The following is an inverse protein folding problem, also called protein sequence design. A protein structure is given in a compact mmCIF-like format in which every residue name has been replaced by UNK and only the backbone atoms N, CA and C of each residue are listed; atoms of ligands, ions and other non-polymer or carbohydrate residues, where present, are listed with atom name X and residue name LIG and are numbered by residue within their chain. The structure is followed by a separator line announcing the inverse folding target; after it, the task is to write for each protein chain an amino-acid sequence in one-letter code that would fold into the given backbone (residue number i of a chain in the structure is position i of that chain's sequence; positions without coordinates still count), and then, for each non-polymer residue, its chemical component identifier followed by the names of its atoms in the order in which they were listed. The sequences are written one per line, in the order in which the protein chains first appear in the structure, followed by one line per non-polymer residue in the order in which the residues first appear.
data_IF_528482839588
#
_entry.id   IF_528482839588
#
_cell.length_a   1.000
_cell.length_b   1.000
_cell.length_c   1.000
_cell.angle_alpha   90.00
_cell.angle_beta   90.00
_cell.angle_gamma   90.00
#
_symmetry.space_group_name_H-M   'P 1'
#
loop_
_entity.id
_entity.type
_entity.pdbx_description
1 polymer ?
#
# COMPACT_ATOMS: atom_id res chain seq x y z
N UNK A 1 -3.64 26.65 -25.85
CA UNK A 1 -4.92 26.75 -25.47
C UNK A 1 -5.54 27.06 -26.10
N UNK A 2 -5.88 28.42 -26.83
CA UNK A 2 -7.02 28.92 -28.00
C UNK A 2 -7.20 28.13 -28.78
N UNK A 3 -6.33 27.79 -29.56
CA UNK A 3 -6.23 26.01 -30.54
C UNK A 3 -7.26 25.26 -29.95
N UNK A 4 -7.11 24.95 -28.99
CA UNK A 4 -8.01 23.58 -28.78
C UNK A 4 -9.64 24.09 -28.20
N UNK A 5 -9.91 25.34 -27.56
CA UNK A 5 -11.83 25.76 -27.39
C UNK A 5 -11.73 26.00 -28.62
N UNK A 6 -11.30 26.44 -29.73
CA UNK A 6 -11.86 26.37 -31.30
C UNK A 6 -12.16 25.13 -31.77
N UNK A 7 -11.61 24.02 -31.57
CA UNK A 7 -11.79 22.84 -31.61
C UNK A 7 -12.98 22.16 -31.01
N UNK A 8 -12.66 22.69 -29.92
CA UNK A 8 -13.71 21.67 -28.61
C UNK A 8 -15.00 22.38 -29.03
N UNK A 9 -15.45 23.50 -29.58
CA UNK A 9 -16.69 24.30 -29.73
C UNK A 9 -17.33 23.78 -30.87
N UNK A 10 -16.42 23.56 -32.12
CA UNK A 10 -17.26 23.10 -33.19
C UNK A 10 -17.77 21.62 -32.71
N UNK A 11 -17.32 20.69 -32.28
CA UNK A 11 -17.57 19.36 -31.19
C UNK A 11 -18.72 19.29 -30.66
N UNK A 12 -18.64 20.93 -29.79
CA UNK A 12 -20.02 20.79 -29.26
C UNK A 12 -21.39 21.23 -29.73
N UNK A 13 -21.09 22.39 -31.12
CA UNK A 13 -22.20 22.45 -31.77
C UNK A 13 -22.70 21.42 -32.81
N UNK A 14 -21.93 20.31 -32.64
CA UNK A 14 -21.91 19.31 -33.57
C UNK A 14 -22.75 18.28 -32.66
N UNK A 15 -22.47 18.01 -31.59
CA UNK A 15 -22.77 16.98 -30.46
C UNK A 15 -24.06 17.33 -30.12
N UNK A 16 -24.70 18.96 -29.89
CA UNK A 16 -26.02 19.58 -29.56
C UNK A 16 -26.98 19.16 -30.35
N UNK A 17 -26.31 19.16 -31.81
CA UNK A 17 -27.12 18.73 -33.07
C UNK A 17 -27.78 17.23 -33.18
N UNK A 18 -26.47 16.20 -33.04
CA UNK A 18 -26.77 15.14 -33.55
C UNK A 18 -26.64 14.24 -32.70
N UNK A 19 -26.75 14.62 -31.38
CA UNK A 19 -26.64 13.56 -29.98
C UNK A 19 -28.29 13.81 -29.04
N UNK A 20 -28.64 12.37 -29.53
CA UNK A 20 -29.74 11.84 -28.86
C UNK A 20 -30.10 12.28 -27.54
N UNK A 21 -31.07 12.74 -26.70
CA UNK A 21 -31.26 12.88 -25.34
C UNK A 21 -31.56 11.89 -24.81
N UNK A 22 -30.51 11.02 -24.61
CA UNK A 22 -30.77 9.37 -23.96
C UNK A 22 -31.71 9.60 -22.46
N UNK A 23 -31.42 10.54 -21.90
CA UNK A 23 -31.71 11.21 -20.65
C UNK A 23 -33.45 10.79 -20.15
N UNK A 24 -33.94 11.04 -21.51
CA UNK A 24 -35.47 11.57 -22.03
C UNK A 24 -36.38 10.54 -22.67
N UNK A 25 -35.67 9.26 -22.52
CA UNK A 25 -36.04 8.10 -23.15
C UNK A 25 -36.71 7.30 -22.69
N UNK A 26 -38.20 6.90 -22.25
CA UNK A 26 -38.53 6.04 -21.63
C UNK A 26 -39.02 4.75 -22.18
N UNK A 27 -38.20 3.40 -21.61
CA UNK A 27 -39.45 2.35 -22.24
C UNK A 27 -39.95 1.67 -21.43
N UNK A 28 -41.38 1.58 -21.78
CA UNK A 28 -42.83 1.01 -21.13
C UNK A 28 -41.93 -0.76 -21.05
N UNK A 29 -42.74 -1.09 -20.30
CA UNK A 29 -41.73 -2.79 -19.93
C UNK A 29 -42.97 -3.36 -18.99
N UNK A 30 -43.56 -4.44 -19.39
CA UNK A 30 -44.47 -5.69 -18.80
C UNK A 30 -44.15 -5.78 -17.46
N UNK A 31 -43.40 -5.10 -16.74
CA UNK A 31 -43.25 -5.34 -15.06
C UNK A 31 -44.45 -4.64 -14.22
N UNK A 32 -45.00 -5.12 -13.38
CA UNK A 32 -46.28 -3.60 -12.70
C UNK A 32 -44.92 -3.58 -11.47
N UNK A 33 -45.44 -2.44 -10.81
CA UNK A 33 -44.82 -1.80 -9.37
C UNK A 33 -45.34 -2.57 -8.19
N UNK A 34 -44.62 -3.21 -7.43
CA UNK A 34 -44.83 -3.96 -6.18
C UNK A 34 -45.41 -2.86 -4.98
N UNK A 35 -45.47 -1.31 -5.00
CA UNK A 35 -45.68 -0.44 -4.61
C UNK A 35 -47.46 -0.23 -4.77
N UNK A 36 -47.57 0.35 -5.83
CA UNK A 36 -48.79 0.50 -6.32
C UNK A 36 -49.84 0.02 -7.85
N UNK A 37 -49.20 -1.29 -8.29
CA UNK A 37 -49.38 -1.93 -9.32
C UNK A 37 -49.51 -1.35 -10.76
N UNK A 38 -48.83 -0.03 -10.44
CA UNK A 38 -48.56 1.28 -12.17
C UNK A 38 -48.12 0.09 -13.26
N UNK A 39 -47.92 0.01 -13.93
CA UNK A 39 -47.12 -0.22 -15.03
C UNK A 39 -45.33 0.42 -14.31
N UNK A 40 -44.14 -0.75 -14.72
CA UNK A 40 -42.61 0.19 -14.65
C UNK A 40 -42.12 0.74 -16.21
N UNK A 41 -41.44 1.39 -16.04
CA UNK A 41 -40.60 1.78 -17.17
C UNK A 41 -39.03 2.40 -16.96
N UNK A 42 -38.09 2.01 -17.86
CA UNK A 42 -36.93 1.57 -17.98
C UNK A 42 -36.24 3.35 -18.07
N UNK A 43 -35.78 3.68 -17.74
CA UNK A 43 -34.92 4.83 -17.34
C UNK A 43 -33.60 5.40 -17.53
N UNK A 44 -32.86 6.07 -18.18
CA UNK A 44 -31.52 6.21 -18.07
C UNK A 44 -30.81 7.14 -17.31
N UNK A 45 -29.84 6.73 -16.01
CA UNK A 45 -29.36 8.02 -15.13
C UNK A 45 -27.96 7.76 -15.50
N UNK A 46 -27.20 8.40 -14.38
CA UNK A 46 -25.54 8.36 -14.14
C UNK A 46 -24.97 7.22 -14.63
N UNK A 47 -25.75 6.34 -13.78
CA UNK A 47 -25.13 5.09 -13.45
C UNK A 47 -25.59 3.85 -14.46
N UNK A 48 -26.85 4.17 -15.33
CA UNK A 48 -27.27 3.16 -16.10
C UNK A 48 -28.79 3.43 -16.41
N UNK A 49 -29.20 2.31 -16.62
CA UNK A 49 -30.59 2.20 -16.98
C UNK A 49 -31.62 1.61 -15.76
N UNK A 50 -32.52 2.16 -15.31
CA UNK A 50 -32.89 1.32 -13.83
C UNK A 50 -34.49 1.46 -14.13
N UNK A 51 -35.43 0.51 -13.73
CA UNK A 51 -36.89 0.78 -13.32
C UNK A 51 -37.53 2.03 -12.53
N UNK A 52 -38.20 2.69 -13.38
CA UNK A 52 -39.65 3.18 -12.36
C UNK A 52 -40.89 3.54 -12.53
N UNK A 53 -41.24 3.61 -11.24
CA UNK A 53 -42.85 3.58 -12.01
C UNK A 53 -43.33 4.70 -12.75
N UNK A 54 -44.61 4.38 -13.64
CA UNK A 54 -44.53 4.87 -14.49
C UNK A 54 -45.68 6.01 -13.64
N UNK A 55 -46.34 5.93 -12.74
CA UNK A 55 -47.01 6.75 -11.38
C UNK A 55 -45.89 8.25 -10.94
N UNK A 56 -44.59 8.01 -11.24
CA UNK A 56 -44.12 9.18 -10.52
C UNK A 56 -43.88 9.97 -10.93
N UNK A 57 -44.08 11.51 -10.84
CA UNK A 57 -44.17 12.84 -11.10
C UNK A 57 -43.35 13.27 -9.46
N UNK A 58 -42.44 14.61 -9.83
CA UNK A 58 -41.33 15.03 -8.81
C UNK A 58 -42.16 16.17 -8.35
N UNK A 59 -43.05 16.98 -8.96
CA UNK A 59 -43.43 17.96 -8.22
C UNK A 59 -44.93 17.65 -7.25
N UNK A 60 -45.10 16.16 -7.32
CA UNK A 60 -46.40 15.41 -6.39
C UNK A 60 -45.94 14.52 -5.22
N UNK A 61 -45.94 15.02 -4.25
CA UNK A 61 -45.13 14.39 -3.08
C UNK A 61 -46.13 13.09 -2.18
N UNK A 62 -46.89 13.03 -3.00
CA UNK A 62 -47.59 11.59 -2.87
C UNK A 62 -47.71 10.95 -3.74
N UNK A 63 -46.97 10.41 -4.89
CA UNK A 63 -46.47 9.73 -6.38
C UNK A 63 -45.63 8.57 -5.68
N UNK A 64 -45.71 7.56 -6.43
CA UNK A 64 -45.28 6.40 -6.42
C UNK A 64 -43.76 6.38 -6.44
N UNK A 65 -42.53 6.50 -5.34
CA UNK A 65 -41.01 7.10 -5.63
C UNK A 65 -40.51 5.35 -5.99
N UNK A 66 -41.13 4.22 -6.36
CA UNK A 66 -40.42 2.92 -6.36
C UNK A 66 -39.80 3.21 -7.66
N UNK A 67 -38.69 2.27 -7.30
CA UNK A 67 -37.73 2.26 -8.16
C UNK A 67 -37.00 1.06 -8.11
N UNK A 68 -36.64 0.50 -9.41
CA UNK A 68 -35.66 -1.08 -9.20
C UNK A 68 -34.50 -1.06 -10.35
N UNK A 69 -33.40 -1.84 -9.49
CA UNK A 69 -32.00 -1.79 -10.78
C UNK A 69 -32.67 -2.81 -11.96
N UNK A 70 -31.77 -2.33 -13.32
CA UNK A 70 -31.80 -3.05 -14.14
C UNK A 70 -30.72 -3.76 -14.45
N UNK A 71 -31.02 -5.04 -14.02
CA UNK A 71 -29.42 -6.30 -14.15
C UNK A 71 -28.68 -6.27 -15.61
N UNK A 72 -29.19 -5.46 -16.79
CA UNK A 72 -28.81 -5.87 -17.90
C UNK A 72 -27.79 -4.93 -18.73
N UNK A 73 -27.49 -3.79 -18.07
CA UNK A 73 -26.59 -3.02 -18.23
C UNK A 73 -25.50 -2.63 -17.12
N UNK A 74 -25.26 -3.84 -15.90
CA UNK A 74 -23.90 -3.93 -16.07
C UNK A 74 -22.92 -4.24 -16.88
N UNK A 75 -22.19 -3.41 -17.76
CA UNK A 75 -21.02 -3.93 -17.87
C UNK A 75 -19.80 -5.23 -17.22
N UNK A 76 -20.20 -6.74 -17.61
CA UNK A 76 -19.10 -7.39 -16.55
C UNK A 76 -17.77 -7.34 -17.41
N UNK A 77 -17.20 -5.97 -16.66
CA UNK A 77 -15.62 -5.90 -16.74
C UNK A 77 -14.77 -7.51 -15.87
N UNK A 78 -15.31 -8.16 -15.37
CA UNK A 78 -15.58 -9.65 -14.60
C UNK A 78 -14.82 -10.28 -15.70
N UNK A 79 -15.51 -10.90 -16.76
CA UNK A 79 -15.40 -12.55 -17.46
C UNK A 79 -14.47 -12.52 -18.85
N UNK A 80 -13.61 -11.41 -18.94
CA UNK A 80 -12.69 -12.09 -19.88
C UNK A 80 -10.86 -11.90 -19.68
N UNK A 81 -10.62 -11.61 -18.38
CA UNK A 81 -9.36 -12.14 -17.80
C UNK A 81 -9.31 -13.29 -16.49
N UNK A 82 -10.12 -13.98 -16.57
CA UNK A 82 -10.30 -15.09 -15.94
C UNK A 82 -9.24 -16.38 -16.68
N UNK A 83 -7.98 -15.95 -16.93
CA UNK A 83 -6.46 -16.73 -17.33
C UNK A 83 -6.50 -17.62 -15.90
N UNK A 84 -6.95 -19.18 -16.24
CA UNK A 84 -6.59 -20.14 -15.57
C UNK A 84 -4.99 -20.41 -14.87
N UNK A 85 -5.17 -19.47 -13.44
CA UNK A 85 -3.68 -19.75 -12.66
C UNK A 85 -4.20 -19.26 -11.11
N UNK A 86 -4.99 -19.86 -10.78
CA UNK A 86 -4.90 -19.76 -9.20
C UNK A 86 -5.10 -21.46 -8.34
N UNK A 87 -4.56 -21.43 -7.13
CA UNK A 87 -4.65 -22.54 -6.61
C UNK A 87 -5.73 -22.07 -5.82
N UNK A 88 -6.50 -23.45 -5.76
CA UNK A 88 -8.20 -23.44 -5.00
C UNK A 88 -7.54 -23.24 -3.34
N UNK A 89 -7.67 -22.34 -2.57
CA UNK A 89 -7.52 -21.87 -1.25
C UNK A 89 -8.23 -22.40 -0.56
N UNK A 90 -8.65 -23.67 0.05
CA UNK A 90 -9.56 -23.41 1.29
C UNK A 90 -9.37 -23.01 2.40
N UNK A 91 -10.90 -22.55 2.83
CA UNK A 91 -10.84 -21.41 3.89
C UNK A 91 -10.39 -22.62 5.52
N UNK A 92 -9.73 -21.98 6.38
CA UNK A 92 -9.29 -22.40 7.73
C UNK A 92 -10.65 -22.86 8.24
N UNK A 93 -11.78 -21.95 8.49
CA UNK A 93 -13.21 -22.29 8.99
C UNK A 93 -14.12 -23.39 8.70
N UNK A 94 -14.19 -23.22 7.56
CA UNK A 94 -15.34 -23.90 6.57
C UNK A 94 -14.89 -25.21 5.94
N UNK A 95 -13.33 -25.23 5.55
CA UNK A 95 -12.85 -25.77 4.21
C UNK A 95 -13.77 -25.47 3.04
N UNK A 96 -14.56 -24.99 3.20
CA UNK A 96 -14.75 -24.65 1.85
C UNK A 96 -13.83 -23.48 0.74
N UNK A 97 -13.99 -23.99 -0.39
CA UNK A 97 -12.80 -22.93 -1.53
C UNK A 97 -13.34 -21.32 -1.11
N UNK A 98 -12.50 -21.09 -1.08
CA UNK A 98 -12.45 -19.19 -1.13
C UNK A 98 -12.15 -18.86 -2.51
N UNK A 99 -12.77 -17.63 -2.40
CA UNK A 99 -13.30 -17.16 -3.96
C UNK A 99 -12.72 -15.18 -4.00
N UNK A 100 -12.30 -14.68 -5.09
CA UNK A 100 -11.08 -13.38 -5.04
C UNK A 100 -12.09 -13.18 -5.24
N UNK A 101 -12.82 -11.73 -4.41
CA UNK A 101 -13.63 -10.76 -4.44
C UNK A 101 -12.62 -9.31 -4.34
N UNK A 102 -13.48 -8.09 -5.29
CA UNK A 102 -13.12 -6.91 -5.36
C UNK A 102 -13.86 -5.99 -3.84
N UNK A 103 -13.14 -5.32 -2.95
CA UNK A 103 -13.75 -4.81 -1.93
C UNK A 103 -13.01 -3.05 -2.31
N UNK A 104 -13.38 -2.38 -1.14
CA UNK A 104 -13.08 -0.91 -0.87
C UNK A 104 -11.56 -1.02 -1.02
N UNK A 105 -11.00 -1.87 0.14
CA UNK A 105 -9.49 -1.60 0.48
C UNK A 105 -8.74 -2.82 -0.29
N UNK A 106 -9.17 -3.15 -1.40
CA UNK A 106 -8.19 -4.09 -2.43
C UNK A 106 -9.18 -5.21 -2.55
N UNK A 107 -8.25 -6.41 -3.79
CA UNK A 107 -9.09 -7.53 -3.69
C UNK A 107 -8.57 -8.69 -2.04
N UNK A 108 -9.29 -9.55 -2.04
CA UNK A 108 -10.14 -10.14 -0.59
C UNK A 108 -10.25 -11.56 -1.02
N UNK A 109 -10.13 -12.61 -0.36
CA UNK A 109 -10.37 -13.87 -0.70
C UNK A 109 -11.72 -14.14 0.38
N UNK A 110 -12.79 -14.82 0.12
CA UNK A 110 -13.79 -15.06 1.08
C UNK A 110 -14.19 -16.52 0.46
N UNK A 111 -14.83 -17.17 2.04
CA UNK A 111 -15.43 -18.13 1.86
C UNK A 111 -16.89 -18.55 0.91
N UNK A 112 -16.87 -19.54 0.15
CA UNK A 112 -18.37 -19.43 -0.47
C UNK A 112 -19.41 -19.36 0.35
N UNK A 113 -18.98 -19.93 1.57
CA UNK A 113 -20.23 -20.49 2.74
C UNK A 113 -21.03 -19.33 3.08
N UNK A 114 -20.55 -17.83 2.85
CA UNK A 114 -21.44 -16.32 3.40
C UNK A 114 -23.09 -16.89 3.22
N UNK A 115 -23.97 -16.96 4.02
CA UNK A 115 -23.99 -16.15 5.51
C UNK A 115 -23.30 -16.93 6.43
N UNK A 116 -23.74 -18.41 6.61
CA UNK A 116 -22.77 -19.21 7.46
C UNK A 116 -21.36 -19.07 8.14
N UNK A 117 -20.80 -18.64 6.91
CA UNK A 117 -18.79 -18.51 7.07
C UNK A 117 -18.68 -17.24 6.89
N UNK A 118 -18.38 -16.29 7.99
CA UNK A 118 -17.71 -15.05 7.53
C UNK A 118 -16.62 -14.64 7.61
N UNK A 119 -15.56 -15.72 6.91
CA UNK A 119 -14.09 -15.41 7.04
C UNK A 119 -14.15 -15.20 5.58
N UNK A 120 -13.05 -13.95 5.88
CA UNK A 120 -12.09 -13.41 4.48
C UNK A 120 -10.64 -13.39 4.93
N UNK A 121 -9.89 -13.11 4.16
CA UNK A 121 -8.25 -13.39 4.09
C UNK A 121 -8.13 -12.11 2.98
N UNK A 122 -7.59 -11.42 3.40
CA UNK A 122 -6.40 -10.08 2.52
C UNK A 122 -5.04 -10.74 1.47
N UNK A 123 -5.15 -10.93 0.16
CA UNK A 123 -4.35 -10.99 -0.70
C UNK A 123 -3.26 -10.28 -0.33
N UNK A 124 -3.11 -9.09 0.24
CA UNK A 124 -1.85 -7.73 0.77
C UNK A 124 -0.66 -8.28 2.29
N UNK A 125 -1.12 -9.56 2.50
CA UNK A 125 -0.28 -10.34 3.68
C UNK A 125 0.62 -10.76 2.35
N UNK A 126 1.51 -10.15 1.96
CA UNK A 126 2.98 -10.89 1.29
C UNK A 126 3.41 -11.83 2.17
N UNK A 127 3.82 -13.12 1.82
CA UNK A 127 4.12 -14.23 2.65
C UNK A 127 4.81 -13.92 3.55
N UNK A 128 4.10 -14.22 5.27
CA UNK A 128 4.60 -14.13 6.07
C UNK A 128 5.80 -14.83 5.88
N UNK A 129 7.35 -14.48 5.62
CA UNK A 129 8.29 -14.99 5.50
C UNK A 129 8.51 -16.04 7.10
N UNK A 130 8.93 -17.03 7.18
CA UNK A 130 9.10 -17.59 8.62
C UNK A 130 10.15 -17.27 9.16
N UNK A 131 9.70 -17.68 10.64
CA UNK A 131 11.25 -16.92 11.49
C UNK A 131 11.98 -17.48 11.81
N UNK A 132 13.30 -16.82 11.39
CA UNK A 132 14.47 -17.62 11.40
C UNK A 132 15.33 -17.93 12.62
N UNK A 133 15.41 -18.97 13.12
CA UNK A 133 16.07 -19.39 14.58
C UNK A 133 17.47 -18.94 14.21
N UNK A 134 18.10 -18.07 15.45
CA UNK A 134 19.60 -18.20 15.59
C UNK A 134 20.12 -18.66 16.50
N UNK A 135 21.54 -19.32 16.37
CA UNK A 135 22.19 -19.87 17.45
C UNK A 135 22.59 -18.82 18.89
N UNK A 136 22.51 -17.80 18.38
CA UNK A 136 23.29 -16.77 18.92
C UNK A 136 22.33 -16.63 21.06
N UNK A 137 22.70 -16.98 22.01
CA UNK A 137 21.92 -16.91 23.09
C UNK A 137 21.73 -15.34 23.34
N UNK A 138 20.49 -14.72 23.73
CA UNK A 138 19.94 -13.66 24.61
C UNK A 138 20.68 -12.77 25.34
N UNK A 139 21.11 -11.72 25.40
CA UNK A 139 21.84 -11.57 26.53
C UNK A 139 21.32 -11.00 28.23
N UNK A 140 19.71 -11.17 27.90
CA UNK A 140 19.26 -11.17 29.25
C UNK A 140 18.11 -11.92 29.66
N UNK A 141 17.98 -13.17 28.70
CA UNK A 141 16.80 -14.31 29.16
C UNK A 141 17.21 -15.56 28.66
N UNK A 142 18.96 -15.52 27.93
CA UNK A 142 19.66 -16.64 27.72
C UNK A 142 19.01 -17.96 26.93
N UNK A 143 17.90 -17.17 25.97
CA UNK A 143 17.20 -18.16 25.24
C UNK A 143 17.50 -17.71 23.52
N UNK A 144 17.19 -18.69 22.79
CA UNK A 144 18.26 -18.21 21.47
C UNK A 144 17.27 -17.13 20.82
N UNK A 145 17.60 -16.69 20.00
CA UNK A 145 17.47 -14.93 19.03
C UNK A 145 16.86 -15.98 17.79
N UNK A 146 16.47 -15.20 17.36
CA UNK A 146 15.47 -15.44 15.52
C UNK A 146 15.17 -14.12 15.12
N UNK A 147 15.47 -14.36 13.70
CA UNK A 147 15.01 -12.93 12.92
C UNK A 147 13.84 -13.32 12.74
N UNK A 148 12.44 -12.11 12.60
CA UNK A 148 11.60 -12.06 12.53
C UNK A 148 11.24 -10.78 11.10
N UNK A 149 10.17 -11.08 10.50
CA UNK A 149 10.49 -9.55 9.64
C UNK A 149 8.78 -9.01 9.98
N UNK A 150 9.10 -7.41 9.95
CA UNK A 150 7.75 -6.68 10.31
C UNK A 150 8.15 -5.99 9.39
N UNK A 151 7.18 -4.67 9.38
CA UNK A 151 6.78 -3.17 8.59
C UNK A 151 7.87 -2.50 8.21
N UNK A 152 8.89 -2.87 9.27
CA UNK A 152 10.21 -1.88 8.88
C UNK A 152 11.67 -2.83 8.35
N UNK A 153 11.20 -4.18 8.03
CA UNK A 153 12.17 -5.13 7.51
C UNK A 153 12.51 -6.44 8.14
N UNK A 154 13.24 -6.97 8.50
CA UNK A 154 14.04 -8.17 9.12
C UNK A 154 14.74 -7.65 10.16
N UNK A 155 14.50 -8.09 11.56
CA UNK A 155 15.46 -7.71 13.17
C UNK A 155 15.83 -9.09 13.93
N UNK A 156 15.89 -8.78 14.60
CA UNK A 156 16.50 -10.20 15.45
C UNK A 156 16.14 -9.46 17.00
N UNK A 157 14.99 -10.61 17.65
CA UNK A 157 14.85 -10.76 18.72
C UNK A 157 15.33 -12.25 19.50
N UNK A 158 14.36 -11.81 20.98
CA UNK A 158 14.84 -12.98 21.94
C UNK A 158 13.55 -14.00 21.41
N UNK A 159 13.69 -15.26 21.44
CA UNK A 159 12.58 -16.18 21.28
C UNK A 159 11.27 -16.39 22.29
N UNK A 160 11.76 -15.90 23.28
CA UNK A 160 11.15 -15.90 25.01
C UNK A 160 9.98 -14.30 24.75
N UNK A 161 9.89 -13.70 23.72
CA UNK A 161 8.80 -12.87 23.31
C UNK A 161 6.84 -13.24 23.79
N UNK A 162 6.69 -12.66 24.91
CA UNK A 162 6.49 -11.38 25.33
C UNK A 162 7.44 -11.15 26.50
N UNK A 163 7.85 -12.21 27.12
CA UNK A 163 8.30 -11.81 28.43
C UNK A 163 9.86 -10.79 28.42
N UNK A 164 10.54 -11.66 27.49
CA UNK A 164 11.55 -10.88 27.06
C UNK A 164 11.65 -10.11 25.97
N UNK A 165 11.92 -9.00 25.75
CA UNK A 165 11.31 -7.55 25.10
C UNK A 165 12.28 -7.18 24.16
N UNK A 166 13.82 -8.02 24.42
CA UNK A 166 14.60 -7.76 23.81
C UNK A 166 15.14 -7.60 22.25
N UNK A 167 15.92 -6.84 21.65
CA UNK A 167 16.17 -6.58 20.32
C UNK A 167 17.74 -6.32 20.24
N UNK A 168 17.77 -7.31 19.33
CA UNK A 168 19.48 -6.64 19.10
C UNK A 168 19.53 -5.47 18.59
N UNK A 169 20.64 -4.85 18.24
CA UNK A 169 20.88 -3.35 17.67
C UNK A 169 21.79 -3.83 16.64
N UNK A 170 22.06 -3.48 15.52
CA UNK A 170 22.71 -3.46 14.70
C UNK A 170 24.09 -2.71 14.56
N UNK A 171 24.95 -2.68 15.49
CA UNK A 171 26.19 -1.12 15.68
C UNK A 171 27.02 -1.70 14.76
N UNK A 172 27.44 -0.15 14.14
CA UNK A 172 28.50 -0.20 12.85
C UNK A 172 30.05 -0.07 13.55
N UNK A 173 30.14 -0.10 15.28
CA UNK A 173 31.27 0.04 15.59
C UNK A 173 31.69 1.71 15.72
N UNK A 174 30.95 2.34 15.52
CA UNK A 174 31.35 4.09 15.68
C UNK A 174 30.33 4.55 16.75
N UNK A 175 32.14 5.38 17.35
CA UNK A 175 31.31 6.11 18.44
C UNK A 175 30.43 7.39 17.71
N UNK A 176 29.21 7.85 18.33
CA UNK A 176 28.45 8.66 17.84
C UNK A 176 29.01 10.42 17.69
N UNK A 177 29.10 10.91 16.68
CA UNK A 177 30.36 12.02 16.93
C UNK A 177 29.74 13.23 18.10
N UNK A 178 28.62 13.38 18.05
CA UNK A 178 27.82 14.34 19.37
C UNK A 178 27.95 14.18 20.78
N UNK A 179 27.62 12.79 20.98
CA UNK A 179 27.92 12.32 22.56
C UNK A 179 29.28 11.53 22.93
N UNK A 180 30.24 10.75 22.21
CA UNK A 180 31.22 10.57 22.26
C UNK A 180 30.95 9.54 23.18
N UNK A 181 29.95 8.91 23.45
CA UNK A 181 29.72 7.92 24.24
C UNK A 181 28.38 6.92 23.86
N UNK A 182 27.77 7.45 22.65
CA UNK A 182 27.04 6.32 22.32
C UNK A 182 27.17 5.83 21.40
N UNK A 183 26.81 4.41 21.14
CA UNK A 183 27.40 3.48 19.46
C UNK A 183 26.79 4.36 18.38
N UNK A 184 26.71 4.16 17.15
CA UNK A 184 25.56 4.45 16.05
C UNK A 184 25.25 3.27 15.50
N UNK A 185 24.15 3.07 15.15
CA UNK A 185 22.73 2.13 14.88
C UNK A 185 22.06 2.06 13.35
N UNK A 186 22.26 1.25 12.88
CA UNK A 186 21.66 1.27 11.59
C UNK A 186 20.20 1.14 11.72
N UNK A 187 19.52 1.67 11.08
CA UNK A 187 17.63 1.87 10.78
C UNK A 187 17.23 1.56 9.51
N UNK A 188 15.74 1.51 9.66
CA UNK A 188 14.86 1.36 8.30
C UNK A 188 14.16 2.95 8.93
N UNK A 189 14.43 3.84 8.03
CA UNK A 189 12.59 4.25 7.98
C UNK A 189 11.63 3.94 7.00
N UNK A 190 10.95 4.77 7.58
CA UNK A 190 9.64 4.70 7.13
C UNK A 190 8.83 4.40 5.75
N UNK A 191 10.22 5.39 4.79
CA UNK A 191 10.08 5.48 3.22
C UNK A 191 11.33 3.86 2.87
N UNK A 192 11.39 3.18 3.95
CA UNK A 192 12.68 1.92 3.09
C UNK A 192 13.93 2.79 3.29
N UNK A 193 14.72 3.81 3.39
CA UNK A 193 15.75 4.24 3.38
C UNK A 193 16.57 3.66 4.61
N UNK A 194 17.84 3.24 4.22
CA UNK A 194 18.74 3.09 5.86
C UNK A 194 19.16 4.48 6.18
N UNK A 195 18.92 4.40 8.07
CA UNK A 195 19.71 5.64 8.07
C UNK A 195 20.80 5.20 9.54
N UNK A 196 21.52 5.98 9.84
CA UNK A 196 22.36 5.60 11.02
C UNK A 196 22.30 6.59 12.34
N UNK A 197 21.78 6.36 13.28
CA UNK A 197 21.42 7.00 14.50
C UNK A 197 21.87 6.33 16.13
N UNK A 198 21.99 7.41 17.04
CA UNK A 198 23.01 7.32 17.91
C UNK A 198 21.46 5.91 18.68
N UNK A 199 22.65 4.81 19.35
CA UNK A 199 22.12 4.28 20.39
C UNK A 199 21.17 4.87 21.58
N UNK A 200 21.89 6.14 21.95
CA UNK A 200 21.29 6.52 23.42
C UNK A 200 20.01 7.19 23.28
N UNK A 201 19.04 7.22 21.88
CA UNK A 201 18.28 7.80 21.85
C UNK A 201 17.03 7.37 22.77
N UNK A 202 16.45 8.41 23.22
CA UNK A 202 16.38 9.63 22.70
C UNK A 202 17.09 11.09 23.63
N UNK A 203 18.50 10.53 24.26
CA UNK A 203 19.51 11.51 25.38
C UNK A 203 19.68 12.05 23.72
N UNK A 204 20.61 11.21 23.00
CA UNK A 204 21.28 11.73 21.76
C UNK A 204 20.53 11.56 20.68
N UNK A 205 20.33 12.64 19.59
CA UNK A 205 19.43 13.06 18.24
C UNK A 205 20.19 13.26 17.17
N UNK A 206 21.34 12.39 17.19
CA UNK A 206 22.18 12.36 16.07
C UNK A 206 21.34 11.36 15.01
N UNK A 207 21.68 11.54 13.95
CA UNK A 207 21.26 11.00 12.67
C UNK A 207 22.00 11.23 11.48
N UNK A 208 22.25 10.26 10.63
CA UNK A 208 22.95 10.55 9.24
C UNK A 208 22.52 9.53 8.29
N UNK A 209 21.80 10.23 7.01
CA UNK A 209 21.40 9.33 6.09
C UNK A 209 22.70 8.18 5.32
N UNK A 210 24.30 8.43 5.54
CA UNK A 210 24.57 7.91 4.96
C UNK A 210 25.84 7.13 6.13
N UNK A 211 26.40 6.04 5.73
CA UNK A 211 27.25 5.08 6.69
C UNK A 211 28.83 6.44 7.34
N UNK A 212 28.47 6.64 8.46
CA UNK A 212 29.55 7.70 8.86
C UNK A 212 30.81 6.48 9.45
N UNK A 213 32.03 7.25 9.28
CA UNK A 213 33.35 6.36 9.16
C UNK A 213 34.19 7.56 9.94
N UNK A 214 34.82 6.86 11.02
CA UNK A 214 35.90 7.65 11.79
C UNK A 214 37.01 8.44 11.30
N UNK A 215 36.99 8.95 10.76
CA UNK A 215 37.77 9.67 9.94
C UNK A 215 37.70 10.95 9.80
N UNK A 216 38.62 12.03 10.34
CA UNK A 216 38.48 13.35 9.79
C UNK A 216 39.02 13.87 8.32
N UNK A 217 38.19 14.65 7.98
CA UNK A 217 37.83 15.49 7.05
C UNK A 217 39.27 15.96 6.34
N UNK A 218 40.33 15.52 5.41
CA UNK A 218 41.82 16.25 5.04
C UNK A 218 41.28 18.01 4.83
N UNK A 219 40.55 18.28 4.61
CA UNK A 219 40.47 19.42 3.65
C UNK A 219 39.77 20.55 4.35
N UNK A 220 38.72 19.91 5.38
CA UNK A 220 37.96 21.03 6.45
C UNK A 220 38.14 20.58 7.84
N UNK A 221 38.94 19.30 8.33
CA UNK A 221 38.69 18.66 9.90
C UNK A 221 37.53 18.17 10.32
N UNK A 222 36.54 18.49 9.90
CA UNK A 222 35.29 17.36 10.12
C UNK A 222 35.52 16.29 10.50
N UNK A 223 34.70 15.71 12.19
CA UNK A 223 34.61 14.60 12.52
C UNK A 223 34.85 13.47 12.14
N UNK A 224 34.12 13.50 10.98
CA UNK A 224 33.44 11.88 10.39
C UNK A 224 33.27 12.21 9.23
N UNK A 225 34.19 11.02 8.15
CA UNK A 225 33.42 11.17 6.77
C UNK A 225 32.28 10.10 6.63
N UNK A 226 31.64 10.37 5.32
CA UNK A 226 30.34 9.32 5.18
C UNK A 226 30.58 8.46 3.63
N UNK A 227 29.94 7.49 3.76
CA UNK A 227 30.11 6.51 2.50
C UNK A 227 28.69 6.38 1.97
N UNK A 228 28.83 7.16 1.01
CA UNK A 228 27.57 7.00 -0.21
C UNK A 228 27.83 6.42 -1.54
N UNK A 229 26.75 5.63 -1.51
CA UNK A 229 26.75 4.49 -2.88
C UNK A 229 26.50 5.36 -4.08
N UNK A 230 27.19 5.48 -4.93
CA UNK A 230 27.13 6.16 -6.49
C UNK A 230 26.91 5.12 -7.51
N UNK A 231 26.64 5.31 -8.58
CA UNK A 231 26.43 4.06 -9.69
C UNK A 231 27.57 3.89 -9.97
N UNK A 232 28.81 4.56 -9.98
CA UNK A 232 30.07 4.28 -10.11
C UNK A 232 31.26 3.62 -8.96
N UNK A 233 30.24 3.44 -8.05
CA UNK A 233 31.04 2.46 -7.00
C UNK A 233 30.58 3.25 -5.16
N UNK A 234 31.27 2.49 -4.65
CA UNK A 234 31.19 3.46 -3.39
C UNK A 234 32.16 4.35 -2.86
N UNK A 235 31.77 5.46 -2.40
CA UNK A 235 32.81 6.76 -1.93
C UNK A 235 32.54 7.23 -1.03
N UNK A 236 33.75 7.55 -0.59
CA UNK A 236 33.81 8.17 0.82
C UNK A 236 33.56 9.93 1.10
N UNK A 237 33.14 10.42 1.28
CA UNK A 237 32.63 11.97 1.01
C UNK A 237 32.61 12.58 2.09
N UNK A 238 32.66 14.31 2.76
CA UNK A 238 32.61 14.98 3.59
C UNK A 238 30.68 15.14 3.45
N UNK A 239 30.71 15.22 4.97
CA UNK A 239 29.08 15.36 5.31
C UNK A 239 28.71 16.93 4.99
N UNK A 240 29.83 17.88 4.86
CA UNK A 240 29.56 19.15 5.27
C UNK A 240 29.40 19.44 3.28
N UNK A 241 28.61 20.61 3.98
CA UNK A 241 28.49 21.33 2.33
C UNK A 241 29.40 22.25 1.90
N UNK A 242 29.99 22.84 2.66
CA UNK A 242 31.05 23.83 2.14
C UNK A 242 32.56 23.08 1.49
N UNK A 243 32.74 21.71 2.22
CA UNK A 243 33.71 20.97 1.52
C UNK A 243 33.25 19.80 0.85
N UNK A 244 34.20 20.10 -0.47
CA UNK A 244 33.86 18.36 -1.78
C UNK A 244 34.56 17.29 -1.49
N UNK A 245 35.32 17.52 -0.06
CA UNK A 245 36.46 16.46 -0.53
C UNK A 245 35.44 15.15 -0.72
N UNK A 246 36.05 14.48 -1.55
CA UNK A 246 35.46 12.60 -2.07
C UNK A 246 36.79 12.06 -2.51
N UNK A 247 36.68 10.38 -1.80
CA UNK A 247 37.67 9.58 -2.77
C UNK A 247 36.71 8.45 -2.66
N UNK A 248 37.61 7.56 -3.52
CA UNK A 248 37.25 6.27 -4.02
C UNK A 248 36.84 5.58 -2.14
N UNK A 249 36.46 4.72 -1.82
CA UNK A 249 36.14 3.89 -0.94
C UNK A 249 36.90 2.34 -1.30
N UNK A 250 38.03 2.30 -0.65
CA UNK A 250 38.90 1.06 -0.83
C UNK A 250 37.55 -0.37 -0.88
N UNK A 251 37.33 -1.56 -2.03
CA UNK A 251 36.63 -2.48 -1.63
C UNK A 251 37.44 -3.29 -0.35
N UNK A 252 36.52 -3.29 0.98
CA UNK A 252 36.81 -4.49 1.98
C UNK A 252 37.49 -5.74 1.69
N UNK A 253 38.10 -5.45 2.36
CA UNK A 253 39.37 -7.32 1.89
C UNK A 253 37.47 -8.16 2.08
N UNK A 254 38.21 -8.69 0.58
CA UNK A 254 37.75 -10.47 0.84
C UNK A 254 38.86 -11.19 1.44
N UNK A 255 38.13 -11.62 2.80
CA UNK A 255 38.93 -12.48 3.45
C UNK A 255 38.26 -13.95 3.28
#
# INVERSE_FOLDING_TARGET
LSEFYKKFEKDLHYAEKHMENIKRMEKPTDEKCERCGSALVIKWGKHGSFFACSSYDKEDPNTCTFTKENPIDLPDLDSADIQETTQEEYCENCGRVMVLKRGRFGQFMACTGYPDCRTTRRLDQGKKVPDIPLDELCPKCGRNMMIRHGRYGEFTTCSGYPDCKYVKQNFIGMKCPLCKEGELVEKRARKGNTFYGCGNYPKCKFTSANKPIPEKCPDCGHEYLVEKFLKAGPVIACPNKECDYERAAEPAPVG
#
